data_IF_257696671545
#
_entry.id   IF_257696671545
#
_cell.length_a   1.000
_cell.length_b   1.000
_cell.length_c   1.000
_cell.angle_alpha   90.00
_cell.angle_beta   90.00
_cell.angle_gamma   90.00
#
_symmetry.space_group_name_H-M   'P 1'
#
loop_
_entity.id
_entity.type
_entity.pdbx_description
1 polymer ?
#
# COMPACT_ATOMS: atom_id res chain seq x y z
N UNK A 1 -16.00 -39.24 40.07
CA UNK A 1 -15.55 -37.84 39.11
C UNK A 1 -14.23 -37.92 38.64
N UNK A 2 -13.72 -38.75 37.56
CA UNK A 2 -12.26 -37.75 37.13
C UNK A 2 -12.62 -37.97 35.12
N UNK A 3 -13.66 -38.04 34.99
CA UNK A 3 -13.89 -38.25 33.37
C UNK A 3 -14.12 -36.74 32.70
N UNK A 4 -14.63 -35.74 33.10
CA UNK A 4 -14.76 -34.36 32.79
C UNK A 4 -13.27 -34.02 32.20
N UNK A 5 -12.27 -34.17 33.25
CA UNK A 5 -11.05 -33.23 33.19
C UNK A 5 -10.21 -34.02 32.15
N UNK A 6 -10.04 -35.42 31.57
CA UNK A 6 -9.58 -36.09 30.65
C UNK A 6 -10.42 -35.48 29.19
N UNK A 7 -11.27 -35.12 28.57
CA UNK A 7 -12.22 -34.70 27.34
C UNK A 7 -10.84 -33.19 27.24
N UNK A 8 -11.44 -32.41 28.34
CA UNK A 8 -10.90 -30.49 28.21
C UNK A 8 -9.04 -30.69 27.56
N UNK A 9 -8.92 -31.59 28.63
CA UNK A 9 -6.69 -31.60 27.93
C UNK A 9 -6.87 -32.16 26.87
N UNK A 10 -7.81 -33.49 26.07
CA UNK A 10 -7.66 -33.86 24.75
C UNK A 10 -7.63 -33.04 23.37
N UNK A 11 -8.94 -32.08 23.85
CA UNK A 11 -9.89 -31.28 22.98
C UNK A 11 -8.61 -30.04 23.37
N UNK A 12 -7.79 -29.25 23.94
CA UNK A 12 -6.77 -28.67 23.80
C UNK A 12 -5.54 -29.33 23.44
N UNK A 13 -5.30 -30.23 22.67
CA UNK A 13 -4.02 -30.88 22.47
C UNK A 13 -4.43 -31.13 21.00
N UNK A 14 -5.60 -31.18 20.90
CA UNK A 14 -6.45 -31.57 19.22
C UNK A 14 -5.97 -30.81 18.52
N UNK A 15 -6.81 -28.83 19.40
CA UNK A 15 -7.00 -27.41 18.69
C UNK A 15 -5.44 -27.20 18.47
N UNK A 16 -4.88 -27.63 19.73
CA UNK A 16 -3.06 -26.67 19.11
C UNK A 16 -2.53 -27.27 17.89
N UNK A 17 -2.73 -29.33 17.69
CA UNK A 17 -1.88 -30.04 16.60
C UNK A 17 -2.54 -29.49 15.21
N UNK A 18 -3.99 -28.94 15.09
CA UNK A 18 -4.58 -28.42 13.32
C UNK A 18 -3.68 -27.18 13.13
N UNK A 19 -3.64 -26.30 14.41
CA UNK A 19 -3.23 -24.96 13.80
C UNK A 19 -1.48 -25.07 12.79
N UNK A 20 -0.76 -25.77 13.65
CA UNK A 20 0.74 -25.88 13.05
C UNK A 20 0.32 -26.98 11.62
N UNK A 21 -0.64 -27.31 10.80
CA UNK A 21 -0.62 -27.68 9.23
C UNK A 21 -1.89 -26.82 8.29
N UNK A 22 -2.09 -25.69 8.62
CA UNK A 22 -2.90 -25.00 8.41
C UNK A 22 -2.24 -24.54 6.92
N UNK A 23 -2.77 -24.78 5.64
CA UNK A 23 -1.94 -24.10 4.31
C UNK A 23 -2.11 -22.38 4.57
N UNK A 24 -0.57 -22.07 4.59
CA UNK A 24 -0.67 -19.98 4.61
C UNK A 24 -2.20 -19.80 3.79
N UNK A 25 -2.42 -20.35 3.03
CA UNK A 25 -3.79 -19.71 1.96
C UNK A 25 -5.04 -19.50 2.87
N UNK A 26 -5.08 -20.47 3.65
CA UNK A 26 -6.23 -21.01 4.93
C UNK A 26 -6.06 -20.07 6.08
N UNK A 27 -4.77 -19.68 6.84
CA UNK A 27 -5.08 -19.05 7.71
C UNK A 27 -4.49 -17.40 7.19
N UNK A 28 -4.08 -17.26 5.69
CA UNK A 28 -4.35 -16.15 5.02
C UNK A 28 -5.95 -15.87 5.06
N UNK A 29 -7.05 -16.60 4.29
CA UNK A 29 -8.63 -16.46 3.67
C UNK A 29 -8.95 -16.07 5.21
N UNK A 30 -8.85 -17.01 6.06
CA UNK A 30 -9.39 -16.89 7.39
C UNK A 30 -9.60 -15.86 8.49
N UNK A 31 -7.70 -14.82 8.36
CA UNK A 31 -7.55 -13.42 8.34
C UNK A 31 -8.75 -12.55 7.42
N UNK A 32 -8.99 -13.00 6.27
CA UNK A 32 -9.42 -12.34 5.24
C UNK A 32 -10.88 -12.62 5.19
N UNK A 33 -11.58 -13.40 5.77
CA UNK A 33 -13.03 -14.37 4.84
C UNK A 33 -13.60 -13.99 6.42
N UNK A 34 -13.59 -12.98 7.58
CA UNK A 34 -14.38 -12.16 7.82
C UNK A 34 -14.28 -10.95 8.46
N UNK A 35 -15.23 -10.21 7.61
CA UNK A 35 -15.82 -8.96 7.49
C UNK A 35 -14.48 -7.71 8.12
N UNK A 36 -13.58 -7.10 7.50
CA UNK A 36 -12.97 -5.61 7.32
C UNK A 36 -13.94 -5.37 8.44
N UNK A 37 -13.45 -4.74 9.57
CA UNK A 37 -13.97 -4.27 10.82
C UNK A 37 -15.01 -2.75 10.21
N UNK A 38 -16.20 -2.78 10.11
CA UNK A 38 -16.65 -1.56 9.72
C UNK A 38 -16.06 -0.15 9.96
N UNK A 39 -15.17 0.08 10.71
CA UNK A 39 -14.61 1.37 11.56
C UNK A 39 -12.97 0.95 10.44
N UNK A 40 -12.21 -0.57 10.42
CA UNK A 40 -11.09 -0.25 9.39
C UNK A 40 -11.36 -0.04 8.42
N UNK A 41 -12.39 -0.27 7.90
CA UNK A 41 -13.03 -0.41 6.37
C UNK A 41 -13.49 1.35 5.89
N UNK A 42 -14.03 2.18 7.05
CA UNK A 42 -14.09 3.41 7.01
C UNK A 42 -13.11 4.40 7.07
N UNK A 43 -11.85 3.77 8.02
CA UNK A 43 -10.33 4.40 7.94
C UNK A 43 -9.35 3.76 7.01
N UNK A 44 -9.66 2.75 6.39
CA UNK A 44 -9.12 2.34 5.03
C UNK A 44 -9.86 3.47 3.94
N UNK A 45 -10.77 3.76 3.39
CA UNK A 45 -11.76 4.78 2.70
C UNK A 45 -11.25 5.77 2.47
N UNK A 46 -10.95 6.30 3.99
CA UNK A 46 -10.47 8.19 4.78
C UNK A 46 -9.26 7.71 4.09
N UNK A 47 -8.29 6.97 4.18
CA UNK A 47 -6.79 6.96 3.46
C UNK A 47 -6.76 6.75 2.43
N UNK A 48 -7.56 6.17 1.58
CA UNK A 48 -7.96 6.51 -0.03
C UNK A 48 -7.73 7.71 -0.36
N UNK A 49 -9.06 8.77 0.17
CA UNK A 49 -9.60 9.70 -0.23
C UNK A 49 -7.98 10.62 -0.31
N UNK A 50 -7.98 10.40 0.97
CA UNK A 50 -6.33 11.44 1.11
C UNK A 50 -5.19 11.70 0.13
N UNK A 51 -4.35 10.12 0.01
CA UNK A 51 -3.87 9.66 -1.31
C UNK A 51 -4.38 9.82 -2.52
N UNK A 52 -5.76 10.14 -2.53
CA UNK A 52 -6.25 10.38 -4.03
C UNK A 52 -6.26 11.88 -4.00
N UNK A 53 -6.40 12.74 -3.15
CA UNK A 53 -6.01 14.41 -2.80
C UNK A 53 -4.94 14.41 -3.22
N UNK A 54 -3.89 13.86 -2.70
CA UNK A 54 -2.36 14.23 -2.66
C UNK A 54 -2.06 14.08 -4.41
N UNK A 55 -2.27 12.68 -4.47
CA UNK A 55 -1.82 12.16 -6.20
C UNK A 55 -2.24 13.78 -6.98
N UNK A 56 -3.81 14.07 -6.67
CA UNK A 56 -4.24 15.33 -8.04
C UNK A 56 -3.49 16.50 -7.48
N UNK A 57 -3.37 16.71 -6.61
CA UNK A 57 -2.26 18.04 -6.46
C UNK A 57 -1.00 18.16 -6.95
N UNK A 58 -0.05 16.75 -6.69
CA UNK A 58 1.21 16.36 -6.94
C UNK A 58 1.38 16.32 -8.52
N UNK A 59 -0.16 15.46 -9.35
CA UNK A 59 -0.01 15.88 -10.67
C UNK A 59 -0.20 16.90 -11.77
N UNK A 60 -0.48 18.07 -10.42
CA UNK A 60 -1.03 19.80 -11.07
C UNK A 60 0.16 20.03 -10.73
N UNK A 61 1.43 19.76 -9.59
CA UNK A 61 2.25 20.35 -9.54
C UNK A 61 3.32 19.94 -10.88
N UNK A 62 3.39 18.81 -10.99
CA UNK A 62 4.21 17.75 -12.11
C UNK A 62 3.86 18.68 -13.55
N UNK A 63 2.23 18.83 -13.56
CA UNK A 63 2.28 19.52 -15.19
C UNK A 63 2.77 20.55 -15.57
N UNK A 64 3.00 21.67 -13.98
CA UNK A 64 3.40 22.43 -14.57
C UNK A 64 5.01 22.95 -14.84
N UNK A 65 5.41 21.82 -14.02
CA UNK A 65 7.07 21.58 -14.59
C UNK A 65 7.08 21.36 -15.95
N UNK A 66 6.02 20.36 -16.48
CA UNK A 66 6.31 19.64 -17.78
C UNK A 66 5.50 20.88 -18.38
N UNK A 67 4.66 22.13 -18.18
CA UNK A 67 4.85 23.53 -19.16
C UNK A 67 5.81 23.99 -18.79
N UNK A 68 6.35 24.43 -18.06
CA UNK A 68 7.59 25.25 -17.61
C UNK A 68 8.87 24.96 -18.42
N UNK A 69 8.94 23.65 -18.50
CA UNK A 69 10.03 23.15 -19.48
C UNK A 69 9.97 22.77 -21.21
N UNK A 70 8.23 22.34 -21.23
CA UNK A 70 8.04 21.92 -22.29
C UNK A 70 8.89 20.38 -22.78
N UNK A 71 8.74 19.38 -21.72
CA UNK A 71 9.13 18.11 -21.70
C UNK A 71 8.37 17.43 -20.81
N UNK A 72 7.82 16.02 -21.43
CA UNK A 72 7.36 15.59 -20.12
C UNK A 72 8.22 14.55 -19.35
N UNK A 73 7.68 14.28 -18.13
CA UNK A 73 8.00 13.61 -17.03
C UNK A 73 8.90 12.38 -17.43
N UNK A 74 8.63 11.80 -18.51
CA UNK A 74 9.46 10.20 -18.91
C UNK A 74 10.57 11.22 -19.71
N UNK A 75 10.87 11.92 -20.54
CA UNK A 75 12.00 12.64 -21.07
C UNK A 75 12.70 13.32 -20.10
N UNK A 76 11.84 13.91 -19.18
CA UNK A 76 12.96 14.90 -17.91
C UNK A 76 13.56 13.57 -17.32
N UNK A 77 12.64 12.31 -16.44
CA UNK A 77 13.57 11.37 -15.87
C UNK A 77 14.55 10.73 -16.70
N UNK A 78 14.65 10.43 -17.93
CA UNK A 78 15.84 9.91 -18.55
C UNK A 78 17.02 10.72 -18.58
N UNK A 79 16.88 11.86 -19.21
CA UNK A 79 17.84 13.23 -19.12
C UNK A 79 17.95 13.33 -17.86
N UNK A 80 17.59 13.46 -16.42
CA UNK A 80 18.18 13.93 -15.35
C UNK A 80 18.71 12.44 -14.45
N UNK A 81 18.34 11.27 -15.25
CA UNK A 81 18.81 10.24 -14.73
C UNK A 81 20.49 9.95 -15.54
N UNK A 82 20.52 10.02 -16.61
CA UNK A 82 21.94 10.28 -17.59
C UNK A 82 22.60 11.13 -17.22
N UNK A 83 22.43 12.40 -15.94
CA UNK A 83 22.84 13.28 -16.01
C UNK A 83 23.35 14.85 -16.61
N UNK A 84 22.16 15.00 -18.38
CA UNK A 84 22.25 15.31 -19.21
C UNK A 84 21.60 16.87 -18.90
N UNK A 85 20.37 17.10 -17.49
CA UNK A 85 20.25 17.98 -16.56
C UNK A 85 21.25 18.36 -15.73
N UNK A 86 21.52 20.08 -16.03
CA UNK A 86 21.45 20.87 -14.56
C UNK A 86 21.62 20.46 -13.37
N UNK A 87 22.10 21.18 -12.69
CA UNK A 87 22.11 21.38 -10.70
C UNK A 87 21.00 22.11 -10.50
N UNK A 88 20.21 22.46 -11.37
CA UNK A 88 19.38 23.91 -11.21
C UNK A 88 18.31 22.83 -10.11
N UNK A 89 17.69 23.88 -9.02
CA UNK A 89 17.00 22.83 -7.65
C UNK A 89 15.56 22.96 -8.57
N UNK A 90 14.69 23.23 -9.89
CA UNK A 90 14.15 22.68 -10.14
C UNK A 90 13.94 21.47 -10.47
N UNK A 91 15.10 20.73 -11.31
CA UNK A 91 15.31 19.51 -11.54
C UNK A 91 15.10 18.42 -10.37
N UNK A 92 15.83 18.78 -9.28
CA UNK A 92 15.64 18.03 -7.76
C UNK A 92 14.17 17.77 -7.08
N UNK A 93 13.30 19.67 -7.86
CA UNK A 93 12.03 19.08 -7.37
C UNK A 93 10.96 18.51 -8.56
N UNK A 94 11.39 18.62 -8.91
CA UNK A 94 10.80 17.73 -10.06
C UNK A 94 10.46 16.64 -10.10
N UNK A 95 11.53 15.53 -10.00
CA UNK A 95 12.59 14.57 -9.28
C UNK A 95 11.23 14.07 -8.06
N UNK A 96 11.71 14.94 -7.15
CA UNK A 96 11.20 14.87 -6.09
C UNK A 96 9.76 14.36 -6.11
N UNK A 97 8.63 15.45 -6.79
CA UNK A 97 7.69 14.89 -7.22
C UNK A 97 7.18 13.90 -8.07
N UNK A 98 8.14 13.24 -8.71
CA UNK A 98 7.48 11.87 -9.22
C UNK A 98 8.24 10.81 -8.87
N UNK A 99 9.34 11.03 -7.84
CA UNK A 99 9.15 9.41 -6.86
C UNK A 99 7.72 9.88 -5.96
N UNK A 100 7.34 11.04 -5.65
CA UNK A 100 6.45 10.92 -4.58
C UNK A 100 5.27 10.39 -4.81
N UNK A 101 4.86 10.92 -5.99
CA UNK A 101 3.90 10.39 -7.30
C UNK A 101 3.40 9.12 -7.13
N UNK A 102 4.63 8.23 -7.84
CA UNK A 102 5.06 7.48 -7.40
C UNK A 102 4.54 6.28 -6.19
N UNK A 103 5.25 6.49 -5.10
CA UNK A 103 4.78 6.07 -3.83
C UNK A 103 3.38 6.23 -3.79
N UNK A 104 3.16 7.58 -4.03
CA UNK A 104 1.53 7.13 -4.03
C UNK A 104 0.85 6.12 -4.79
N UNK A 105 0.90 6.44 -5.31
CA UNK A 105 0.54 5.33 -6.45
C UNK A 105 0.43 4.19 -5.88
N UNK A 106 1.43 3.61 -5.47
CA UNK A 106 1.78 2.36 -4.77
C UNK A 106 1.01 1.98 -3.60
N UNK A 107 0.95 3.04 -3.03
CA UNK A 107 -0.21 3.05 -1.15
C UNK A 107 -1.49 3.11 -1.92
N UNK A 108 -2.29 3.69 -2.73
CA UNK A 108 -3.22 3.89 -3.25
C UNK A 108 -3.22 2.23 -3.56
N UNK A 109 -2.85 1.36 -4.36
CA UNK A 109 -3.09 0.23 -4.95
C UNK A 109 -2.80 -0.89 -4.13
N UNK A 110 -1.86 -0.85 -2.37
CA UNK A 110 -2.14 -1.45 -1.50
C UNK A 110 -3.34 -1.17 -0.99
N UNK A 111 -3.91 -0.51 -0.28
CA UNK A 111 -5.00 0.18 0.43
C UNK A 111 -6.36 -0.43 -0.32
N UNK A 112 -6.06 -0.09 -2.38
CA UNK A 112 -7.43 -1.06 -2.60
C UNK A 112 -7.30 -2.46 -2.85
N UNK A 113 -6.14 -2.79 -2.37
CA UNK A 113 -6.29 -4.49 -2.68
C UNK A 113 -6.94 -5.34 -1.27
N UNK A 114 -7.28 -4.19 -0.47
CA UNK A 114 -7.55 -4.89 0.92
C UNK A 114 -8.85 -4.32 1.39
N UNK A 115 -9.42 -3.62 0.57
CA UNK A 115 -11.12 -3.20 0.49
C UNK A 115 -11.82 -4.17 -0.40
#
# INVERSE_FOLDING_TARGET
MPAVLLSDKLNRTFQNSYIESAPLSILMSVIASEEVDPIIRRSLQREIGLLEMKKRLTDAEIKDFERKYGMDSNEFLRAFEDGELGDAQDCFEWWGLLRGRTAIEDELRKAKMVL
#
